data_IF_878111539406
#
_entry.id   IF_878111539406
#
_cell.length_a   1.000
_cell.length_b   1.000
_cell.length_c   1.000
_cell.angle_alpha   90.00
_cell.angle_beta   90.00
_cell.angle_gamma   90.00
#
_symmetry.space_group_name_H-M   'P 1'
#
loop_
_entity.id
_entity.type
_entity.pdbx_description
1 polymer ?
#
# COMPACT_ATOMS: atom_id res chain seq x y z
N UNK A 1 -13.39 -9.89 -3.67
CA UNK A 1 -12.14 -9.83 -3.38
C UNK A 1 -12.14 -8.65 -2.03
N UNK A 2 -12.84 -7.01 -2.60
CA UNK A 2 -12.08 -6.59 -0.97
C UNK A 2 -13.61 -6.58 -0.55
N UNK A 3 -14.29 -6.87 -0.35
CA UNK A 3 -15.85 -7.02 0.19
C UNK A 3 -15.27 -7.99 1.54
N UNK A 4 -14.78 -8.85 0.86
CA UNK A 4 -14.28 -10.29 1.52
C UNK A 4 -13.04 -10.10 2.53
N UNK A 5 -11.70 -9.21 2.23
CA UNK A 5 -10.89 -8.58 2.89
C UNK A 5 -11.02 -7.18 3.50
N UNK A 6 -12.01 -5.88 3.08
CA UNK A 6 -12.47 -4.81 3.63
C UNK A 6 -13.83 -4.80 3.75
N UNK A 7 -14.62 -5.14 3.98
CA UNK A 7 -15.70 -5.01 4.07
C UNK A 7 -16.73 -4.43 5.07
N UNK A 8 -15.35 -4.99 6.51
CA UNK A 8 -15.80 -4.93 7.91
C UNK A 8 -15.17 -3.79 8.61
N UNK A 9 -14.24 -3.12 7.45
CA UNK A 9 -13.41 -1.89 7.86
C UNK A 9 -13.62 -0.76 7.41
N UNK A 10 -13.71 -0.92 6.00
CA UNK A 10 -14.15 0.31 5.25
C UNK A 10 -15.77 0.50 4.69
N UNK A 11 -16.22 1.92 4.37
CA UNK A 11 -17.89 1.93 4.53
C UNK A 11 -18.12 1.54 2.70
N UNK A 12 -19.06 0.82 3.07
CA UNK A 12 -19.99 0.32 1.71
C UNK A 12 -19.65 0.97 0.12
N UNK A 13 -20.00 2.69 0.39
CA UNK A 13 -19.76 3.43 -0.68
C UNK A 13 -18.67 3.26 -1.17
N UNK A 14 -17.58 3.43 -0.25
CA UNK A 14 -15.55 3.26 -0.52
C UNK A 14 -15.72 1.96 -1.11
N UNK A 15 -15.90 1.09 -0.70
CA UNK A 15 -15.66 -0.33 -1.21
C UNK A 15 -16.47 -0.20 -2.63
N UNK A 16 -17.04 0.08 -2.94
CA UNK A 16 -17.86 0.21 -4.49
C UNK A 16 -17.37 1.06 -5.45
N UNK A 17 -16.52 2.02 -4.87
CA UNK A 17 -15.73 2.85 -5.92
C UNK A 17 -14.59 2.34 -6.01
N UNK A 18 -13.52 2.10 -4.90
CA UNK A 18 -11.80 1.07 -4.73
C UNK A 18 -12.55 -0.07 -6.20
N UNK A 19 -13.59 -0.56 -6.16
CA UNK A 19 -13.83 -1.86 -7.02
C UNK A 19 -13.86 -1.22 -8.53
N UNK A 20 -13.99 0.22 -8.84
CA UNK A 20 -13.85 0.67 -10.34
C UNK A 20 -12.78 1.07 -10.21
N UNK A 21 -11.96 1.32 -10.04
CA UNK A 21 -10.77 2.02 -9.28
C UNK A 21 -9.77 0.67 -9.32
N UNK A 22 -9.59 -0.05 -8.59
CA UNK A 22 -8.68 -1.40 -8.39
C UNK A 22 -8.12 -1.75 -9.75
N UNK A 23 -6.71 -1.92 -9.64
CA UNK A 23 -5.99 -2.84 -10.91
C UNK A 23 -5.37 -3.67 -9.79
N UNK A 24 -5.36 -4.78 -10.81
CA UNK A 24 -5.17 -5.90 -9.98
C UNK A 24 -2.98 -6.31 -10.54
N UNK A 25 -2.60 -6.36 -9.68
CA UNK A 25 -1.10 -6.93 -9.38
C UNK A 25 -0.90 -8.05 -8.76
N UNK A 26 -0.39 -8.91 -9.75
CA UNK A 26 0.37 -10.57 -8.80
C UNK A 26 1.99 -10.25 -9.18
N UNK A 27 2.53 -10.81 -7.96
CA UNK A 27 4.21 -10.62 -7.76
C UNK A 27 4.36 -12.16 -7.66
N UNK A 28 5.44 -12.22 -8.02
CA UNK A 28 6.45 -13.77 -7.96
C UNK A 28 7.60 -13.20 -6.44
N UNK A 29 8.02 -14.45 -5.87
CA UNK A 29 8.93 -14.30 -5.09
C UNK A 29 9.95 -12.96 -5.37
N UNK A 30 10.57 -12.17 -4.45
CA UNK A 30 11.96 -11.15 -4.67
C UNK A 30 11.33 -10.27 -5.58
N UNK A 31 10.58 -10.29 -5.96
CA UNK A 31 9.94 -8.89 -7.54
C UNK A 31 9.35 -7.73 -6.45
N UNK A 32 10.60 -6.76 -7.03
CA UNK A 32 10.89 -5.46 -6.14
C UNK A 32 9.55 -4.73 -6.72
N UNK A 33 8.89 -4.53 -6.01
CA UNK A 33 7.05 -3.25 -6.21
C UNK A 33 7.81 -2.12 -6.46
N UNK A 34 8.11 -1.33 -5.45
CA UNK A 34 9.04 -0.34 -5.12
C UNK A 34 10.34 -0.32 -5.12
N UNK A 35 11.15 0.36 -5.56
CA UNK A 35 12.32 1.17 -5.68
C UNK A 35 12.32 2.69 -5.01
N UNK A 36 13.59 2.63 -3.94
CA UNK A 36 14.02 4.14 -3.65
C UNK A 36 13.92 5.09 -4.82
N UNK A 37 13.87 5.81 -4.74
CA UNK A 37 14.23 6.60 -5.74
C UNK A 37 12.29 6.97 -6.90
N UNK A 38 11.98 5.95 -6.50
CA UNK A 38 10.34 6.10 -7.59
C UNK A 38 9.65 6.92 -7.04
N UNK A 39 9.14 7.92 -7.99
CA UNK A 39 7.97 8.71 -7.83
C UNK A 39 6.61 8.03 -7.98
N UNK A 40 5.99 7.61 -6.86
CA UNK A 40 4.96 6.55 -6.40
C UNK A 40 3.53 7.48 -6.65
N UNK A 41 2.86 6.53 -8.34
CA UNK A 41 1.69 7.28 -8.40
C UNK A 41 0.35 5.95 -8.33
N UNK A 42 0.61 5.21 -8.07
CA UNK A 42 -0.13 3.67 -7.39
C UNK A 42 0.32 3.40 -6.49
N UNK A 43 -0.71 3.11 -5.09
CA UNK A 43 -0.84 2.22 -4.10
C UNK A 43 -1.13 0.80 -3.75
N UNK A 44 -0.05 0.18 -3.32
CA UNK A 44 -0.59 -1.24 -3.30
C UNK A 44 -1.31 -1.32 -2.25
N UNK A 45 -2.56 -2.00 -2.06
CA UNK A 45 -2.96 -3.07 -0.59
C UNK A 45 -3.19 -4.62 -0.86
N UNK A 46 -2.36 -4.84 -0.11
CA UNK A 46 -1.71 -6.38 -0.40
C UNK A 46 -3.27 -7.21 0.30
N UNK A 47 -3.66 -8.13 -1.00
CA UNK A 47 -5.00 -9.11 -0.36
C UNK A 47 -4.32 -10.69 0.13
N UNK A 48 -3.61 -10.67 -0.78
CA UNK A 48 -2.87 -11.91 -0.13
C UNK A 48 -1.37 -12.09 -0.82
N UNK A 49 -0.65 -12.69 0.26
CA UNK A 49 0.68 -12.52 0.54
C UNK A 49 1.50 -11.70 1.64
N UNK A 50 2.57 -11.65 0.90
CA UNK A 50 3.30 -11.06 2.35
C UNK A 50 4.67 -9.98 1.97
N UNK A 51 4.58 -8.89 1.74
CA UNK A 51 5.47 -7.89 1.04
C UNK A 51 6.66 -7.46 2.55
N UNK A 52 7.79 -7.18 2.32
CA UNK A 52 8.81 -6.78 3.09
C UNK A 52 9.04 -5.29 2.44
N UNK A 53 8.84 -4.39 3.70
CA UNK A 53 8.94 -3.00 3.67
C UNK A 53 10.70 -2.56 3.79
N UNK A 54 10.93 -2.09 3.26
CA UNK A 54 12.90 -1.66 3.92
C UNK A 54 13.35 -0.32 3.49
N UNK A 55 14.18 0.12 3.76
CA UNK A 55 14.79 1.40 3.25
C UNK A 55 16.30 1.25 3.26
N UNK A 56 17.33 2.13 2.49
CA UNK A 56 18.75 2.05 2.81
C UNK A 56 19.46 3.03 3.85
N UNK A 57 20.30 2.66 4.10
CA UNK A 57 20.97 3.61 4.63
C UNK A 57 21.68 4.12 3.84
N UNK A 58 23.02 5.50 5.08
CA UNK A 58 24.35 6.20 3.81
C UNK A 58 25.16 4.78 3.59
N UNK A 59 25.10 3.68 3.77
CA UNK A 59 26.37 3.08 3.13
C UNK A 59 25.62 2.16 1.92
N UNK A 60 24.23 2.33 1.66
CA UNK A 60 23.82 1.69 0.91
C UNK A 60 23.23 -0.11 1.40
N UNK A 61 23.23 0.06 2.84
CA UNK A 61 23.13 -1.12 3.49
C UNK A 61 21.33 -1.38 4.08
N UNK A 62 20.64 -2.70 3.43
CA UNK A 62 19.23 -2.46 3.90
C UNK A 62 18.75 -3.05 4.95
N UNK A 63 17.83 -1.93 5.62
CA UNK A 63 17.34 -2.02 6.93
C UNK A 63 15.60 -2.27 6.62
N UNK A 64 15.56 -3.50 7.06
CA UNK A 64 13.92 -3.96 7.48
C UNK A 64 13.09 -3.16 8.21
N UNK A 65 12.00 -2.75 7.82
CA UNK A 65 11.01 -1.78 8.81
C UNK A 65 9.75 -2.53 9.48
N UNK A 66 9.71 -3.29 8.06
CA UNK A 66 7.86 -4.21 8.87
C UNK A 66 7.50 -4.77 7.45
N UNK A 67 6.72 -6.05 7.76
CA UNK A 67 6.14 -6.25 6.53
C UNK A 67 4.80 -6.12 6.88
N UNK A 68 3.89 -6.11 5.33
CA UNK A 68 2.81 -5.81 5.17
C UNK A 68 1.98 -7.12 4.51
N UNK A 69 0.88 -7.31 4.91
CA UNK A 69 0.26 -8.78 4.68
C UNK A 69 -1.17 -8.54 4.29
N UNK A 70 -1.93 -9.65 4.19
CA UNK A 70 -3.28 -9.64 3.32
C UNK A 70 -4.33 -8.82 4.34
N UNK A 71 -4.85 -7.44 3.74
CA UNK A 71 -5.72 -6.41 4.55
C UNK A 71 -4.90 -5.07 4.52
N UNK A 72 -3.63 -5.12 4.00
CA UNK A 72 -2.92 -4.00 4.88
C UNK A 72 -2.34 -3.24 3.23
N UNK A 73 -2.01 -2.08 3.61
CA UNK A 73 -1.43 -0.80 2.91
C UNK A 73 -0.05 -0.56 3.39
N UNK A 74 0.82 0.08 2.18
CA UNK A 74 2.00 0.64 2.75
C UNK A 74 2.14 2.33 3.07
N UNK A 75 1.51 2.26 4.52
CA UNK A 75 1.17 3.92 4.95
C UNK A 75 2.94 4.87 4.44
N UNK A 76 3.91 4.41 4.58
CA UNK A 76 4.76 4.70 4.12
C UNK A 76 5.13 5.08 2.37
N UNK A 77 4.22 4.26 1.88
CA UNK A 77 4.00 4.92 0.51
C UNK A 77 3.23 6.13 0.59
N UNK A 78 1.94 5.69 0.76
CA UNK A 78 1.11 6.82 1.24
C UNK A 78 1.75 8.12 1.39
N UNK A 79 2.18 8.08 2.30
CA UNK A 79 3.17 9.46 3.11
C UNK A 79 4.07 10.25 1.63
N UNK A 80 4.64 9.44 1.36
CA UNK A 80 5.82 9.74 -0.01
C UNK A 80 4.47 10.61 -0.97
N UNK A 81 3.70 9.61 -1.22
CA UNK A 81 2.60 10.14 -2.82
C UNK A 81 1.74 11.48 -1.53
N UNK A 82 1.49 11.78 -1.06
CA UNK A 82 0.66 12.93 -0.12
C UNK A 82 1.98 13.98 -0.26
N UNK A 83 3.26 14.00 -0.07
CA UNK A 83 4.16 14.78 0.14
C UNK A 83 4.61 15.23 -0.93
N UNK A 84 4.68 14.48 -2.17
CA UNK A 84 4.92 14.33 -3.35
C UNK A 84 6.22 14.52 -3.72
N UNK A 85 6.87 13.31 -2.83
CA UNK A 85 8.53 12.97 -2.53
C UNK A 85 8.53 11.81 -3.49
N UNK A 86 10.27 11.30 -3.69
CA UNK A 86 10.43 10.47 -4.55
C UNK A 86 10.06 9.19 -3.04
N UNK A 87 9.70 8.04 -3.61
CA UNK A 87 10.09 6.93 -2.65
C UNK A 87 11.46 6.68 -1.58
N UNK A 88 11.38 6.74 -0.06
CA UNK A 88 12.83 6.46 0.04
C UNK A 88 12.63 5.33 0.85
N UNK A 89 11.55 4.20 0.40
CA UNK A 89 11.59 3.03 0.69
C UNK A 89 11.68 1.56 -0.38
N UNK A 90 12.04 0.50 -0.19
CA UNK A 90 11.81 -0.51 -0.97
C UNK A 90 10.80 -1.26 -0.31
N UNK A 91 9.63 -1.67 -1.70
CA UNK A 91 8.99 -3.00 -1.36
C UNK A 91 9.20 -4.17 -2.34
N UNK A 92 9.65 -5.01 -1.49
CA UNK A 92 9.89 -6.69 -1.70
C UNK A 92 8.52 -7.97 -2.06
N UNK A 93 8.03 -8.58 -2.92
CA UNK A 93 7.45 -9.17 -2.80
C UNK A 93 7.91 -10.61 -1.87
N UNK A 94 7.66 -11.13 -0.49
CA UNK A 94 8.57 -12.21 -0.07
C UNK A 94 7.90 -13.52 -0.64
N UNK A 95 6.72 -13.60 -1.26
CA UNK A 95 6.34 -14.60 -2.05
C UNK A 95 5.45 -14.54 -2.71
N UNK A 96 4.36 -15.54 -3.52
CA UNK A 96 3.51 -14.45 -4.94
C UNK A 96 2.68 -14.07 -3.89
N UNK A 97 2.61 -13.01 -4.37
CA UNK A 97 1.34 -11.62 -3.72
C UNK A 97 0.09 -11.64 -4.46
N UNK A 98 -1.12 -10.88 -4.27
CA UNK A 98 -2.21 -10.54 -5.01
C UNK A 98 -2.26 -8.87 -4.52
N UNK A 99 -2.33 -8.16 -5.17
CA UNK A 99 -2.31 -6.53 -5.09
C UNK A 99 -2.63 -5.91 -5.51
N UNK A 100 -3.97 -4.97 -4.99
CA UNK A 100 -4.88 -4.20 -5.63
C UNK A 100 -3.94 -2.94 -5.49
N UNK A 101 -4.22 -2.22 -7.09
CA UNK A 101 -3.29 -1.28 -7.02
C UNK A 101 -4.16 0.15 -7.20
N UNK A 102 -4.34 1.42 -6.64
CA UNK A 102 -5.11 2.42 -6.63
C UNK A 102 -3.94 3.82 -6.52
N UNK A 103 -4.64 4.70 -8.09
CA UNK A 103 -4.25 6.07 -7.86
C UNK A 103 -4.17 7.07 -6.36
N UNK A 104 -2.80 6.91 -6.46
CA UNK A 104 -2.74 7.50 -5.25
C UNK A 104 -3.62 8.88 -4.96
N UNK A 105 -3.67 9.94 -6.03
CA UNK A 105 -4.79 10.84 -5.77
C UNK A 105 -6.14 10.72 -5.37
N UNK A 106 -6.84 9.51 -5.59
CA UNK A 106 -7.64 9.19 -5.30
C UNK A 106 -7.80 8.87 -3.72
N UNK A 107 -7.04 8.02 -2.89
CA UNK A 107 -6.38 7.86 -1.93
C UNK A 107 -6.55 9.04 -0.77
N UNK A 108 -5.48 10.18 -1.20
CA UNK A 108 -5.77 11.35 -0.70
C UNK A 108 -7.43 11.99 -0.67
N UNK A 109 -7.75 11.91 -1.60
CA UNK A 109 -9.34 12.25 -1.41
C UNK A 109 -10.29 11.56 -0.67
N UNK A 110 -9.95 10.11 -0.64
CA UNK A 110 -10.75 9.79 0.48
C UNK A 110 -10.66 9.92 2.11
N UNK A 111 -9.18 10.36 2.44
CA UNK A 111 -9.25 10.84 3.61
C UNK A 111 -9.76 11.76 4.17
N UNK A 112 -10.64 12.90 3.07
CA UNK A 112 -11.47 14.00 3.20
C UNK A 112 -12.95 13.42 3.35
N UNK A 113 -13.46 12.34 2.57
CA UNK A 113 -14.54 12.02 2.50
C UNK A 113 -14.98 10.56 3.19
N UNK A 114 -14.19 9.49 3.58
CA UNK A 114 -14.26 8.64 4.43
C UNK A 114 -13.69 8.57 5.52
N UNK A 115 -14.56 8.69 6.72
CA UNK A 115 -14.00 8.28 7.94
C UNK A 115 -13.49 7.08 8.17
N UNK A 116 -13.93 6.01 7.80
CA UNK A 116 -13.03 4.48 7.77
C UNK A 116 -11.47 4.17 7.16
N UNK A 117 -11.79 5.01 6.15
CA UNK A 117 -10.34 5.08 5.54
C UNK A 117 -9.17 5.88 6.11
N UNK A 118 -9.55 7.15 6.86
CA UNK A 118 -9.17 8.06 7.90
C UNK A 118 -8.47 6.92 8.94
N UNK A 119 -9.03 6.07 9.64
CA UNK A 119 -8.59 4.94 10.61
C UNK A 119 -8.44 3.89 9.73
N UNK A 120 -8.42 3.30 8.92
CA UNK A 120 -7.53 2.39 8.06
C UNK A 120 -5.94 2.67 8.16
N UNK A 121 -6.16 3.93 7.69
CA UNK A 121 -5.21 4.95 7.26
C UNK A 121 -3.92 4.47 8.45
N UNK A 122 -4.38 5.62 9.60
CA UNK A 122 -4.02 5.18 10.77
C UNK A 122 -3.83 4.11 11.50
N UNK A 123 -4.55 3.11 11.67
CA UNK A 123 -4.31 1.51 11.91
C UNK A 123 -2.73 1.00 11.18
N UNK A 124 -2.97 1.66 10.15
CA UNK A 124 -1.86 0.62 9.60
C UNK A 124 0.01 1.54 9.55
N UNK A 125 -0.10 2.51 10.47
CA UNK A 125 0.91 3.30 10.96
C UNK A 125 2.06 2.49 12.05
N UNK A 126 0.61 1.75 12.85
CA UNK A 126 1.15 0.72 14.03
C UNK A 126 1.27 -0.75 14.14
N UNK A 127 2.03 -0.87 12.40
CA UNK A 127 2.24 -2.34 12.19
C UNK A 127 3.78 -2.12 12.00
#
# INVERSE_FOLDING_TARGET
MLQAQLGYVLEPELITEMAKLAKVRETTTDEIIVHVGDRLQLIPIVIEGSIKVSRENENGEELLLYYIEGGDTCAMSLQCCTRKIDSQIKATSMEPSLLLMFPSEFMERWLDHYKSWRQFILDSYHT
#
